data_IF_944230179955
#
_entry.id   IF_944230179955
#
_cell.length_a   1.000
_cell.length_b   1.000
_cell.length_c   1.000
_cell.angle_alpha   90.00
_cell.angle_beta   90.00
_cell.angle_gamma   90.00
#
_symmetry.space_group_name_H-M   'P 1'
#
loop_
_entity.id
_entity.type
_entity.pdbx_description
1 polymer ?
#
# COMPACT_ATOMS: atom_id res chain seq x y z
N UNK A 1 -2.07 -6.85 -32.62
CA UNK A 1 -1.05 -7.59 -32.66
C UNK A 1 -0.81 -6.67 -30.57
N UNK A 2 -1.07 -7.35 -29.71
CA UNK A 2 -1.45 -6.29 -28.42
C UNK A 2 0.69 -6.19 -27.92
N UNK A 3 0.89 -5.09 -28.02
CA UNK A 3 2.16 -4.34 -27.29
C UNK A 3 2.47 -4.99 -26.33
N UNK A 4 1.53 -5.53 -25.36
CA UNK A 4 2.02 -6.21 -23.93
C UNK A 4 1.49 -8.09 -24.03
N UNK A 5 1.62 -8.40 -25.33
CA UNK A 5 1.45 -9.85 -24.91
C UNK A 5 3.12 -10.67 -24.92
N UNK A 6 3.19 -11.17 -23.85
CA UNK A 6 3.72 -12.01 -23.12
C UNK A 6 4.64 -10.85 -22.32
N UNK A 7 3.87 -10.06 -21.80
CA UNK A 7 4.95 -9.10 -20.32
C UNK A 7 5.05 -9.55 -18.80
N UNK A 8 5.52 -10.71 -18.51
CA UNK A 8 5.44 -10.92 -16.92
C UNK A 8 6.30 -10.17 -16.65
N UNK A 9 6.83 -8.35 -17.03
CA UNK A 9 7.62 -7.71 -17.08
C UNK A 9 8.46 -6.80 -15.85
N UNK A 10 9.40 -6.88 -15.12
CA UNK A 10 9.94 -5.58 -14.60
C UNK A 10 10.34 -4.51 -14.82
N UNK A 11 10.17 -3.21 -14.20
CA UNK A 11 9.98 -1.86 -14.54
C UNK A 11 11.16 -1.44 -15.85
N UNK A 12 12.18 -2.85 -15.04
CA UNK A 12 13.50 -1.85 -16.08
C UNK A 12 13.33 -2.64 -17.92
N UNK A 13 12.44 -3.56 -18.00
CA UNK A 13 12.41 -4.39 -19.51
C UNK A 13 11.22 -3.42 -20.61
N UNK A 14 10.36 -2.92 -19.61
CA UNK A 14 9.63 -1.91 -20.42
C UNK A 14 9.93 -0.87 -20.67
N UNK A 15 11.33 0.00 -19.80
CA UNK A 15 11.68 0.79 -20.03
C UNK A 15 12.87 0.45 -21.60
N UNK A 16 13.54 -0.74 -21.46
CA UNK A 16 13.74 -1.06 -22.37
C UNK A 16 13.07 -1.12 -24.02
N UNK A 17 12.25 -1.82 -24.06
CA UNK A 17 10.94 -1.66 -24.71
C UNK A 17 10.84 -0.19 -25.46
N UNK A 18 10.25 0.77 -24.60
CA UNK A 18 9.50 1.85 -25.08
C UNK A 18 11.27 2.43 -25.37
N UNK A 19 12.71 2.61 -25.16
CA UNK A 19 13.88 3.13 -26.02
C UNK A 19 13.91 2.56 -27.13
N UNK A 20 13.63 0.85 -27.55
CA UNK A 20 13.60 0.53 -28.64
C UNK A 20 13.04 1.25 -30.01
N UNK A 21 11.34 1.10 -29.31
CA UNK A 21 10.63 2.08 -30.03
C UNK A 21 10.77 3.16 -30.53
N UNK A 22 11.21 4.07 -29.49
CA UNK A 22 11.62 5.56 -29.74
C UNK A 22 13.03 5.43 -31.02
N UNK A 23 13.92 4.36 -30.99
CA UNK A 23 14.73 4.54 -31.84
C UNK A 23 14.40 3.88 -33.35
N UNK A 24 13.59 3.42 -33.62
CA UNK A 24 12.66 2.64 -34.48
C UNK A 24 12.04 4.33 -35.28
N UNK A 25 11.13 4.84 -34.22
CA UNK A 25 10.32 5.62 -34.83
C UNK A 25 10.64 7.09 -35.10
N UNK A 26 11.03 7.69 -33.46
CA UNK A 26 11.46 8.85 -33.58
C UNK A 26 11.81 8.80 -31.67
N UNK A 27 12.77 9.98 -31.79
CA UNK A 27 12.87 10.44 -30.05
C UNK A 27 11.84 11.58 -29.88
N UNK A 28 11.05 12.14 -30.54
CA UNK A 28 10.39 13.33 -30.48
C UNK A 28 9.01 12.66 -30.72
N UNK A 29 8.74 12.05 -29.43
CA UNK A 29 7.47 11.31 -29.72
C UNK A 29 5.95 12.54 -29.71
N UNK A 30 5.29 12.12 -30.09
CA UNK A 30 3.87 12.95 -30.09
C UNK A 30 2.91 12.34 -28.42
N UNK A 31 1.96 13.21 -27.94
CA UNK A 31 2.03 13.42 -27.34
C UNK A 31 0.98 12.29 -26.68
N UNK A 32 -0.01 11.59 -27.72
CA UNK A 32 -0.62 10.38 -27.38
C UNK A 32 0.17 9.69 -27.33
N UNK A 33 1.77 9.24 -27.54
CA UNK A 33 2.97 8.20 -27.53
C UNK A 33 3.24 8.63 -26.18
N UNK A 34 3.42 9.83 -25.88
CA UNK A 34 3.86 9.97 -23.92
C UNK A 34 3.04 9.75 -23.17
N UNK A 35 2.15 10.00 -23.67
CA UNK A 35 0.66 9.21 -22.68
C UNK A 35 0.45 7.77 -22.11
N UNK A 36 0.31 7.30 -23.55
CA UNK A 36 0.34 6.03 -23.68
C UNK A 36 1.52 5.14 -22.81
N UNK A 37 2.73 5.73 -22.63
CA UNK A 37 3.92 5.21 -21.93
C UNK A 37 3.79 5.38 -20.65
N UNK A 38 3.35 6.52 -20.20
CA UNK A 38 2.86 7.07 -18.93
C UNK A 38 1.86 6.21 -18.16
N UNK A 39 0.72 5.68 -19.27
CA UNK A 39 -0.45 5.06 -18.24
C UNK A 39 0.43 3.49 -17.95
N UNK A 40 1.31 2.78 -19.22
CA UNK A 40 1.94 1.60 -18.86
C UNK A 40 3.00 1.84 -17.88
N UNK A 41 3.73 2.68 -17.38
CA UNK A 41 4.37 2.58 -16.65
C UNK A 41 3.68 2.86 -14.77
N UNK A 42 2.33 3.34 -15.11
CA UNK A 42 1.56 3.24 -13.83
C UNK A 42 1.09 2.22 -13.66
N UNK A 43 0.81 1.42 -14.34
CA UNK A 43 0.04 0.12 -14.89
C UNK A 43 1.34 -0.77 -13.77
N UNK A 44 2.37 -0.77 -14.24
CA UNK A 44 3.53 -1.77 -13.94
C UNK A 44 3.93 -1.21 -12.58
N UNK A 45 3.89 -2.43 -11.87
CA UNK A 45 4.27 -2.34 -10.06
C UNK A 45 3.12 -1.34 -9.48
N UNK A 46 2.13 -1.10 -9.58
CA UNK A 46 1.67 0.15 -8.72
C UNK A 46 1.57 0.30 -7.27
N UNK A 47 2.19 -1.13 -6.77
CA UNK A 47 1.87 -1.00 -5.09
C UNK A 47 3.80 -1.19 -4.73
N UNK A 48 3.70 -0.52 -3.44
CA UNK A 48 4.50 -0.02 -2.38
C UNK A 48 4.38 -1.39 -2.08
N UNK A 49 5.61 -2.27 -1.72
CA UNK A 49 5.47 -3.00 -0.36
C UNK A 49 5.61 -2.41 1.09
N UNK A 50 4.79 -2.82 1.99
CA UNK A 50 5.34 -1.94 3.27
C UNK A 50 5.54 -2.70 3.76
N UNK A 51 6.92 -3.26 3.94
CA UNK A 51 7.30 -4.02 4.81
C UNK A 51 7.13 -3.46 6.57
N UNK A 52 6.89 -4.63 7.95
CA UNK A 52 7.50 -4.18 9.62
C UNK A 52 6.06 -3.63 10.21
N UNK A 53 4.87 -4.26 9.66
CA UNK A 53 3.26 -3.68 10.18
C UNK A 53 3.24 -5.38 10.83
N UNK A 54 2.46 -4.79 12.38
CA UNK A 54 1.41 -6.12 12.80
C UNK A 54 -0.22 -6.12 12.28
N UNK A 55 -0.76 -7.21 11.99
CA UNK A 55 -1.91 -6.96 11.89
C UNK A 55 -3.16 -7.29 13.06
N UNK A 56 -3.78 -6.81 13.62
CA UNK A 56 -4.92 -7.08 14.49
C UNK A 56 -6.34 -7.33 14.25
N UNK A 57 -7.00 -7.68 14.59
CA UNK A 57 -8.48 -8.07 14.05
C UNK A 57 -9.33 -7.54 15.44
N UNK A 58 -10.41 -6.57 15.65
CA UNK A 58 -11.01 -6.63 16.23
C UNK A 58 -11.91 -6.97 16.42
N UNK A 59 -12.72 -7.92 17.38
CA UNK A 59 -13.32 -8.29 17.53
C UNK A 59 -15.07 -7.70 17.04
N UNK A 60 -15.49 -8.01 16.00
CA UNK A 60 -17.00 -7.62 15.85
C UNK A 60 -18.02 -6.94 16.52
N UNK A 61 -18.14 -7.85 17.61
CA UNK A 61 -19.53 -7.79 18.49
C UNK A 61 -18.61 -6.76 19.82
N UNK A 62 -17.40 -6.60 19.92
CA UNK A 62 -17.25 -5.17 20.76
C UNK A 62 -17.04 -3.91 20.54
N UNK A 63 -18.22 -3.45 20.51
CA UNK A 63 -18.51 -2.11 19.94
C UNK A 63 -18.21 -1.09 20.86
N UNK A 64 -17.57 -1.64 22.07
CA UNK A 64 -16.72 -0.67 22.73
C UNK A 64 -15.38 -0.67 22.42
N UNK A 65 -14.54 -1.45 22.32
CA UNK A 65 -13.04 -1.44 21.77
C UNK A 65 -13.26 -0.99 20.40
N UNK A 66 -14.03 -1.18 19.78
CA UNK A 66 -14.21 -0.67 18.22
C UNK A 66 -14.63 0.99 18.06
N UNK A 67 -15.28 1.43 18.98
CA UNK A 67 -15.49 3.34 19.20
C UNK A 67 -14.42 3.54 20.28
N UNK A 68 -13.48 2.69 21.17
CA UNK A 68 -12.31 2.78 21.69
C UNK A 68 -11.24 3.60 20.59
N UNK A 69 -11.30 2.53 19.82
CA UNK A 69 -10.01 2.37 18.61
C UNK A 69 -10.49 3.73 17.64
N UNK A 70 -11.80 4.36 17.36
CA UNK A 70 -12.07 4.87 16.41
C UNK A 70 -12.21 6.09 16.80
N UNK A 71 -12.48 6.69 17.92
CA UNK A 71 -12.33 8.11 18.98
C UNK A 71 -10.87 8.55 19.41
N UNK A 72 -10.24 7.59 20.30
CA UNK A 72 -9.10 8.31 21.03
C UNK A 72 -8.06 8.49 19.96
N UNK A 73 -7.50 9.89 19.95
CA UNK A 73 -6.46 10.65 19.29
C UNK A 73 -5.16 9.78 19.76
N UNK A 74 -4.44 9.32 20.36
CA UNK A 74 -3.52 8.68 20.68
C UNK A 74 -2.79 7.95 20.03
N UNK A 75 -4.56 6.43 20.07
CA UNK A 75 -4.84 5.54 19.40
C UNK A 75 -4.15 5.65 17.74
N UNK A 76 -5.61 6.10 17.20
CA UNK A 76 -5.18 6.62 15.90
C UNK A 76 -4.20 7.02 15.04
N UNK A 77 -3.14 7.12 15.53
CA UNK A 77 -1.42 8.00 15.40
C UNK A 77 -1.12 7.13 14.66
N UNK A 78 -0.84 5.83 16.00
CA UNK A 78 -0.21 4.96 16.38
C UNK A 78 -0.46 3.50 15.08
N UNK A 79 -1.90 3.43 14.69
CA UNK A 79 -2.37 2.27 13.71
C UNK A 79 -2.46 2.84 11.90
N UNK A 80 -3.40 2.56 11.16
CA UNK A 80 -3.43 2.51 10.11
C UNK A 80 -4.70 1.28 10.26
N UNK A 81 -6.24 1.92 10.46
CA UNK A 81 -7.08 1.20 10.29
C UNK A 81 -7.75 0.79 8.46
N UNK A 82 -8.09 -0.49 8.14
CA UNK A 82 -8.08 -1.05 6.96
C UNK A 82 -9.68 -1.86 7.73
N UNK A 83 -10.22 -2.40 6.38
CA UNK A 83 -11.44 -3.01 5.96
C UNK A 83 -11.79 -4.27 6.92
N UNK A 84 -12.95 -4.70 7.42
CA UNK A 84 -13.03 -6.16 8.06
C UNK A 84 -12.79 -5.79 9.80
N UNK A 85 -12.75 -4.63 10.40
CA UNK A 85 -12.29 -4.32 11.62
C UNK A 85 -10.91 -4.57 11.94
N UNK A 86 -10.13 -4.98 10.48
CA UNK A 86 -8.14 -5.26 10.66
C UNK A 86 -7.74 -3.62 11.24
N UNK A 87 -6.71 -3.47 11.73
CA UNK A 87 -5.72 -2.53 12.09
C UNK A 87 -4.34 -2.94 11.61
N UNK A 88 -4.24 -2.18 11.32
CA UNK A 88 -2.12 -2.59 11.00
C UNK A 88 -1.45 -1.01 11.72
N UNK A 89 -0.23 -1.88 12.67
CA UNK A 89 0.48 -1.50 13.42
C UNK A 89 2.30 -1.32 12.81
N UNK A 90 2.83 -0.53 12.85
CA UNK A 90 4.06 0.01 12.52
C UNK A 90 4.75 -1.04 13.74
N UNK A 91 5.80 -1.63 13.46
CA UNK A 91 6.29 -2.64 14.65
C UNK A 91 6.93 -1.32 15.48
N UNK A 92 7.15 -0.54 15.40
CA UNK A 92 7.81 1.23 16.01
C UNK A 92 7.00 1.57 16.60
N UNK A 93 5.33 1.33 16.56
CA UNK A 93 4.56 2.16 17.09
C UNK A 93 3.74 0.43 18.11
N UNK A 94 3.88 -0.55 18.06
CA UNK A 94 3.70 -1.56 19.13
C UNK A 94 3.57 -1.18 20.36
N UNK A 95 4.68 -0.91 20.63
CA UNK A 95 4.82 -0.61 22.04
C UNK A 95 4.12 -0.11 22.79
N UNK A 96 4.57 1.61 22.20
CA UNK A 96 3.22 2.54 22.41
C UNK A 96 1.93 2.30 22.25
N UNK A 97 1.01 1.46 21.35
CA UNK A 97 -0.24 0.82 21.35
C UNK A 97 -0.54 0.56 22.63
N UNK A 98 0.48 -0.76 22.61
CA UNK A 98 -0.26 -1.71 24.10
C UNK A 98 -0.04 -0.80 25.61
N UNK A 99 1.09 0.00 25.30
CA UNK A 99 0.87 0.97 27.12
C UNK A 99 -0.32 1.64 26.90
N UNK A 100 -0.82 2.77 25.12
CA UNK A 100 -2.10 3.15 25.71
C UNK A 100 -3.25 2.42 26.05
N UNK A 101 -3.33 1.22 25.21
CA UNK A 101 -4.46 0.26 24.90
C UNK A 101 -4.79 -0.54 26.83
N UNK A 102 -3.74 -0.62 27.62
CA UNK A 102 -3.86 -1.08 29.01
C UNK A 102 -4.27 -0.16 29.92
N UNK A 103 -3.83 1.53 29.25
CA UNK A 103 -4.49 2.74 30.63
C UNK A 103 -6.04 2.39 29.82
N UNK A 104 -6.98 1.75 28.87
CA UNK A 104 -8.33 1.49 29.16
C UNK A 104 -8.60 -0.20 29.43
N UNK A 105 -7.25 -0.71 30.34
CA UNK A 105 -7.75 -2.27 31.25
C UNK A 105 -8.12 -3.08 29.35
N UNK A 106 -7.02 -2.78 28.46
CA UNK A 106 -7.26 -3.67 27.31
C UNK A 106 -5.45 -4.09 27.20
N UNK A 107 -5.26 -5.96 27.24
CA UNK A 107 -4.00 -6.37 27.06
C UNK A 107 -3.95 -7.21 25.99
N UNK A 108 -2.89 -6.89 25.07
CA UNK A 108 -2.36 -7.77 24.01
C UNK A 108 -1.09 -8.75 24.13
N UNK A 109 -1.36 -9.98 24.27
CA UNK A 109 -0.04 -11.02 24.59
C UNK A 109 0.52 -11.12 23.59
N UNK A 110 0.25 -11.18 22.53
CA UNK A 110 0.71 -11.42 21.23
C UNK A 110 1.68 -10.75 20.67
#
# INVERSE_FOLDING_TARGET
RLFLKDCSLPKKELEGKIKLFQQFISKDLPPNWTQFFDDLRQKMDPFEEVQEMKVFKIPVDNSTLIRLIAKDTTLKKLIIKAEGYHILIPKDNVAKFKKRLQEFGYFITS
#
